data_IF_286657425569
#
_entry.id   IF_286657425569
#
_cell.length_a   1.000
_cell.length_b   1.000
_cell.length_c   1.000
_cell.angle_alpha   90.00
_cell.angle_beta   90.00
_cell.angle_gamma   90.00
#
_symmetry.space_group_name_H-M   'P 1'
#
loop_
_entity.id
_entity.type
_entity.pdbx_description
1 polymer ?
#
# COMPACT_ATOMS: atom_id res chain seq x y z
N UNK A 1 3.38 -19.13 18.03
CA UNK A 1 3.12 -18.20 18.75
C UNK A 1 4.36 -16.80 17.87
N UNK A 2 4.41 -16.21 17.05
CA UNK A 2 5.31 -15.49 16.39
C UNK A 2 5.97 -14.38 16.88
N UNK A 3 6.93 -14.54 17.46
CA UNK A 3 7.64 -13.70 17.81
C UNK A 3 8.44 -12.68 16.91
N UNK A 4 7.81 -12.01 16.31
CA UNK A 4 8.22 -10.99 16.05
C UNK A 4 8.09 -9.36 16.01
N UNK A 5 8.45 -8.76 16.31
CA UNK A 5 8.20 -7.06 17.34
C UNK A 5 8.52 -7.23 18.59
N UNK A 6 10.13 -7.58 19.30
CA UNK A 6 10.75 -6.79 19.91
C UNK A 6 12.07 -6.42 20.32
N UNK A 7 11.80 -5.45 19.46
CA UNK A 7 13.23 -4.93 19.15
C UNK A 7 13.22 -2.94 18.71
N UNK A 8 12.45 -2.57 19.25
CA UNK A 8 12.12 -1.22 18.42
C UNK A 8 13.58 0.24 19.37
N UNK A 9 14.09 -0.34 20.39
CA UNK A 9 14.13 0.44 21.41
C UNK A 9 16.21 1.01 20.80
N UNK A 10 16.25 0.23 19.65
CA UNK A 10 17.94 0.65 19.56
C UNK A 10 18.32 1.37 18.11
N UNK A 11 17.14 1.44 17.14
CA UNK A 11 17.36 2.31 16.25
C UNK A 11 17.11 3.99 16.57
N UNK A 12 18.30 4.57 16.83
CA UNK A 12 18.34 5.83 16.51
C UNK A 12 17.96 6.47 15.44
N UNK A 13 16.46 6.97 15.18
CA UNK A 13 15.81 7.20 13.86
C UNK A 13 16.27 8.56 13.58
N UNK A 14 17.70 9.17 13.14
CA UNK A 14 17.74 10.27 12.79
C UNK A 14 16.57 9.83 11.55
N UNK A 15 15.66 11.59 11.82
CA UNK A 15 14.24 11.56 10.17
C UNK A 15 15.48 12.10 9.01
N UNK A 16 16.08 11.41 7.85
CA UNK A 16 16.72 11.48 7.04
C UNK A 16 16.57 13.43 6.43
N UNK A 17 16.99 14.32 6.22
CA UNK A 17 16.85 15.33 5.32
C UNK A 17 15.88 14.84 4.43
N UNK A 18 14.92 15.87 3.94
CA UNK A 18 13.59 15.30 3.07
C UNK A 18 14.22 15.13 1.76
N UNK A 19 14.28 13.68 1.31
CA UNK A 19 14.63 13.35 0.18
C UNK A 19 13.83 14.49 -1.30
N UNK A 20 15.09 14.87 -2.03
CA UNK A 20 14.13 15.72 -2.88
C UNK A 20 13.00 14.47 -3.93
N UNK A 21 12.56 14.92 -4.64
CA UNK A 21 11.40 14.42 -5.57
C UNK A 21 12.02 13.18 -6.84
N UNK A 22 13.37 13.88 -6.87
CA UNK A 22 14.31 13.03 -8.22
C UNK A 22 15.37 12.24 -7.61
N UNK A 23 15.54 11.80 -6.67
CA UNK A 23 16.09 11.38 -5.40
C UNK A 23 15.34 10.36 -4.84
N UNK A 24 13.66 10.45 -4.77
CA UNK A 24 12.51 9.38 -4.61
C UNK A 24 13.09 7.65 -4.75
N UNK A 25 13.14 7.04 -4.41
CA UNK A 25 13.53 5.38 -4.82
C UNK A 25 12.08 4.79 -5.49
N UNK A 26 12.05 4.03 -6.35
CA UNK A 26 11.08 3.59 -6.84
C UNK A 26 10.64 2.56 -5.98
N UNK A 27 9.17 2.66 -5.74
CA UNK A 27 8.93 1.81 -4.37
C UNK A 27 7.55 0.98 -4.55
N UNK A 28 7.37 -0.02 -4.43
CA UNK A 28 5.94 -1.27 -4.32
C UNK A 28 5.65 -0.89 -3.34
N UNK A 29 4.38 -0.86 -3.11
CA UNK A 29 3.42 -1.17 -1.95
C UNK A 29 2.52 -2.62 -2.23
N UNK A 30 2.55 -3.83 -1.54
CA UNK A 30 2.24 -4.54 -1.57
C UNK A 30 0.76 -4.75 -0.24
N UNK A 31 -0.43 -5.59 -0.43
CA UNK A 31 -2.03 -5.13 -0.20
C UNK A 31 -2.04 -6.63 -0.15
N UNK A 32 -1.87 -7.32 0.85
CA UNK A 32 -2.30 -8.97 0.66
C UNK A 32 -4.18 -8.85 1.67
N UNK A 33 -4.67 -9.33 1.10
CA UNK A 33 -6.43 -9.58 1.42
C UNK A 33 -6.88 -10.99 1.04
N UNK A 34 -7.24 -11.00 2.06
CA UNK A 34 -8.04 -12.64 2.42
C UNK A 34 -9.54 -12.36 3.74
N UNK A 35 -10.39 -12.37 2.87
CA UNK A 35 -12.34 -12.11 3.35
C UNK A 35 -12.01 -11.01 4.35
N UNK A 36 -11.33 -9.78 4.07
CA UNK A 36 -11.74 -8.47 4.52
C UNK A 36 -12.52 -7.46 3.97
N UNK A 37 -13.49 -7.70 3.86
CA UNK A 37 -14.79 -6.77 3.32
C UNK A 37 -14.82 -5.21 3.34
N UNK A 38 -14.70 -5.27 4.62
CA UNK A 38 -15.01 -4.02 5.73
C UNK A 38 -13.64 -3.14 5.92
N UNK A 39 -12.25 -3.73 5.28
CA UNK A 39 -11.04 -3.00 5.04
C UNK A 39 -10.67 -2.98 3.85
N UNK A 40 -11.01 -3.94 2.60
CA UNK A 40 -10.39 -3.85 1.78
C UNK A 40 -10.46 -2.67 1.22
N UNK A 41 -11.33 -1.50 0.79
CA UNK A 41 -11.05 -0.70 -0.06
C UNK A 41 -10.60 0.59 0.84
N UNK A 42 -10.83 0.79 2.11
CA UNK A 42 -10.13 1.38 3.31
C UNK A 42 -8.51 1.79 2.83
N UNK A 43 -8.02 0.46 2.61
CA UNK A 43 -6.63 0.08 2.75
C UNK A 43 -5.82 0.41 1.15
N UNK A 44 -6.66 0.44 0.21
CA UNK A 44 -6.31 0.36 -0.90
C UNK A 44 -6.18 2.01 -0.83
N UNK A 45 -7.46 2.76 -0.63
CA UNK A 45 -7.28 4.20 -0.67
C UNK A 45 -6.30 4.76 -0.01
N UNK A 46 -5.95 4.54 1.38
CA UNK A 46 -5.28 5.01 2.01
C UNK A 46 -3.82 4.77 1.39
N UNK A 47 -3.05 3.70 0.72
CA UNK A 47 -1.78 3.16 -0.08
C UNK A 47 -2.08 4.40 -1.10
N UNK A 48 -3.49 4.27 -1.89
CA UNK A 48 -3.46 5.17 -3.09
C UNK A 48 -3.23 6.58 -2.66
N UNK A 49 -3.93 7.04 -1.56
CA UNK A 49 -3.73 8.31 -0.91
C UNK A 49 -1.61 8.70 -0.37
N UNK A 50 -0.92 7.97 -0.50
CA UNK A 50 0.45 7.90 -0.08
C UNK A 50 0.87 9.62 -0.96
N UNK A 51 1.67 10.43 -0.07
CA UNK A 51 2.69 11.34 -0.88
C UNK A 51 3.60 10.87 -1.49
N UNK A 52 3.54 10.27 -2.61
CA UNK A 52 4.84 9.82 -3.56
C UNK A 52 4.60 10.05 -4.61
N UNK A 53 5.59 10.30 -6.03
CA UNK A 53 5.65 10.33 -6.69
C UNK A 53 5.04 9.17 -7.94
N UNK A 54 3.65 10.00 -7.97
CA UNK A 54 2.98 9.06 -9.36
C UNK A 54 4.00 8.12 -10.26
N UNK A 55 4.88 8.49 -10.85
CA UNK A 55 5.64 7.72 -11.89
C UNK A 55 6.41 6.67 -10.97
N UNK A 56 6.94 6.59 -9.89
CA UNK A 56 7.84 5.68 -8.70
C UNK A 56 6.76 5.10 -7.69
N UNK A 57 5.56 5.22 -7.74
CA UNK A 57 4.92 4.46 -6.79
C UNK A 57 4.02 2.94 -7.86
N UNK A 58 4.62 1.91 -7.15
CA UNK A 58 3.55 0.47 -7.52
C UNK A 58 2.35 0.28 -6.74
N UNK A 59 1.55 -0.28 -6.53
CA UNK A 59 0.21 -0.83 -6.07
C UNK A 59 0.68 -1.81 -6.67
N UNK A 60 0.42 -3.33 -5.53
CA UNK A 60 -0.29 -4.60 -5.97
C UNK A 60 -1.13 -4.96 -4.72
N UNK A 61 -2.38 -5.24 -5.13
CA UNK A 61 -2.97 -5.89 -4.51
C UNK A 61 -3.30 -7.51 -4.55
N UNK A 62 -3.15 -8.14 -3.62
CA UNK A 62 -3.09 -9.76 -3.68
C UNK A 62 -4.32 -10.10 -2.81
N UNK A 63 -5.00 -10.21 -3.35
CA UNK A 63 -6.71 -10.74 -2.97
C UNK A 63 -6.70 -12.55 -3.50
N UNK A 64 -6.61 -12.98 -2.34
CA UNK A 64 -6.98 -14.92 -2.90
C UNK A 64 -8.59 -14.71 -1.95
N UNK A 65 -9.15 -13.58 -1.87
CA UNK A 65 -10.65 -14.01 -1.36
C UNK A 65 -11.54 -14.80 -1.89
N UNK A 66 -12.38 -15.00 -1.32
CA UNK A 66 -13.73 -15.89 -1.99
C UNK A 66 -15.17 -15.29 -1.50
N UNK A 67 -14.86 -14.68 -0.53
CA UNK A 67 -16.31 -13.77 -0.32
C UNK A 67 -16.66 -11.86 -1.23
N UNK A 68 -17.30 -11.98 -0.78
CA UNK A 68 -17.87 -10.32 -1.44
C UNK A 68 -16.50 -9.08 -1.67
N UNK A 69 -15.20 -9.51 -0.90
CA UNK A 69 -13.85 -8.59 -0.72
C UNK A 69 -13.59 -8.41 -2.46
N UNK A 70 -13.36 -9.32 -2.63
CA UNK A 70 -12.95 -9.55 -4.73
C UNK A 70 -13.76 -8.41 -5.44
N UNK A 71 -14.93 -8.40 -5.01
CA UNK A 71 -15.77 -7.08 -5.87
C UNK A 71 -15.22 -5.65 -5.82
N UNK A 72 -15.23 -5.68 -4.08
CA UNK A 72 -14.77 -4.48 -3.21
C UNK A 72 -13.28 -3.66 -4.39
N UNK A 73 -12.35 -5.18 -4.34
CA UNK A 73 -11.06 -4.97 -4.74
C UNK A 73 -11.10 -4.44 -6.20
N UNK A 74 -11.80 -5.14 -6.83
CA UNK A 74 -11.66 -4.84 -8.41
C UNK A 74 -12.14 -3.84 -8.61
N UNK A 75 -13.24 -2.99 -8.10
CA UNK A 75 -14.04 -1.41 -8.28
C UNK A 75 -12.93 -0.63 -7.80
N UNK A 76 -11.75 -0.79 -6.70
CA UNK A 76 -11.02 0.26 -6.27
C UNK A 76 -9.55 0.20 -7.06
N UNK A 77 -9.08 -0.77 -7.44
CA UNK A 77 -8.29 -1.25 -8.34
C UNK A 77 -8.67 -0.40 -9.69
N UNK A 78 -9.89 -0.75 -10.21
CA UNK A 78 -10.84 0.26 -12.05
C UNK A 78 -10.57 1.83 -11.47
N UNK A 79 -10.97 1.75 -10.12
CA UNK A 79 -11.12 3.22 -10.42
C UNK A 79 -9.71 4.36 -10.27
N UNK A 80 -8.46 3.48 -9.03
CA UNK A 80 -7.65 4.49 -9.25
C UNK A 80 -6.30 4.13 -10.25
N UNK A 81 -6.42 2.93 -10.84
CA UNK A 81 -5.96 3.08 -12.23
C UNK A 81 -6.60 4.03 -13.47
N UNK A 82 -8.15 4.20 -13.20
CA UNK A 82 -8.51 5.36 -14.21
C UNK A 82 -8.12 6.78 -13.82
N UNK A 83 -7.11 7.01 -12.67
CA UNK A 83 -6.92 8.13 -11.85
C UNK A 83 -5.82 8.13 -12.65
N UNK A 84 -4.65 6.98 -12.70
CA UNK A 84 -3.08 7.17 -13.53
C UNK A 84 -2.55 6.28 -12.68
N UNK A 85 -3.11 5.69 -11.60
CA UNK A 85 -1.74 4.51 -11.00
C UNK A 85 -1.74 3.63 -11.38
N UNK A 86 -0.34 3.45 -10.94
CA UNK A 86 -0.04 1.74 -11.21
C UNK A 86 -0.53 0.82 -10.52
N UNK A 87 -1.39 0.43 -10.35
CA UNK A 87 -2.35 -0.57 -9.00
C UNK A 87 -2.83 -1.73 -9.55
#
# INVERSE_FOLDING_TARGET
MIRCWRKRSLINWTIPEALRVEDMPWVTVQIPLYNEPRVAARVIDAVAAFDWSLDKLRIQVLDDSDDETRAIVADRVTHWSSAGLDI
#
